data_IF_444687290625
#
_entry.id   IF_444687290625
#
_cell.length_a   1.000
_cell.length_b   1.000
_cell.length_c   1.000
_cell.angle_alpha   90.00
_cell.angle_beta   90.00
_cell.angle_gamma   90.00
#
_symmetry.space_group_name_H-M   'P 1'
#
loop_
_entity.id
_entity.type
_entity.pdbx_description
1 polymer ?
#
# COMPACT_ATOMS: atom_id res chain seq x y z
N UNK A 1 9.11 10.87 -5.01
CA UNK A 1 10.73 11.40 -4.63
C UNK A 1 11.18 10.98 -3.43
N UNK A 2 10.16 11.12 -2.52
CA UNK A 2 9.91 10.76 -0.90
C UNK A 2 11.02 9.39 -0.80
N UNK A 3 10.57 8.19 -1.35
CA UNK A 3 11.24 6.91 -1.41
C UNK A 3 12.82 6.83 -1.68
N UNK A 4 12.69 7.63 -3.14
CA UNK A 4 14.52 7.69 -3.66
C UNK A 4 15.03 8.23 -2.75
N UNK A 5 14.68 9.06 -1.51
CA UNK A 5 15.44 10.15 -1.19
C UNK A 5 15.87 9.12 0.50
N UNK A 6 14.52 8.60 0.53
CA UNK A 6 14.64 7.61 1.96
C UNK A 6 15.82 6.41 1.12
N UNK A 7 16.23 5.56 0.51
CA UNK A 7 16.71 4.32 0.25
C UNK A 7 17.75 4.87 -0.13
N UNK A 8 18.15 6.13 -0.62
CA UNK A 8 19.13 6.41 -1.56
C UNK A 8 20.53 5.68 -1.08
N UNK A 9 20.71 5.38 0.77
CA UNK A 9 21.85 5.59 1.35
C UNK A 9 21.79 4.22 2.25
N UNK A 10 20.93 3.42 1.51
CA UNK A 10 20.56 1.82 2.03
C UNK A 10 21.36 0.83 1.16
N UNK A 11 21.65 -0.01 1.89
CA UNK A 11 22.84 -0.82 1.10
C UNK A 11 21.48 -2.15 1.02
N UNK A 12 21.69 -2.48 0.09
CA UNK A 12 20.68 -3.39 -0.43
C UNK A 12 20.98 -4.62 -1.39
N UNK A 13 22.22 -4.83 -1.93
CA UNK A 13 22.86 -5.75 -2.42
C UNK A 13 24.25 -5.98 -2.16
N UNK A 14 24.67 -7.25 -2.59
CA UNK A 14 26.04 -7.70 -1.98
C UNK A 14 26.66 -7.22 -0.83
N UNK A 15 27.67 -7.45 -0.16
CA UNK A 15 28.87 -7.78 1.00
C UNK A 15 28.00 -6.25 1.88
N UNK A 16 27.45 -6.46 3.20
CA UNK A 16 26.74 -5.47 3.90
C UNK A 16 27.87 -5.25 4.94
N UNK A 17 28.30 -6.18 5.98
CA UNK A 17 29.38 -6.52 6.96
C UNK A 17 29.99 -7.41 6.93
N UNK A 18 30.93 -7.24 8.27
CA UNK A 18 31.77 -8.25 8.85
C UNK A 18 31.27 -8.43 9.83
N UNK A 19 31.24 -9.57 11.10
CA UNK A 19 31.40 -9.14 12.29
C UNK A 19 32.38 -10.78 11.77
N UNK A 20 33.58 -9.85 12.57
CA UNK A 20 34.95 -10.39 12.92
C UNK A 20 35.24 -11.07 14.26
N UNK A 21 34.45 -11.08 15.47
CA UNK A 21 34.12 -11.84 16.57
C UNK A 21 33.41 -12.42 16.47
N UNK A 22 32.58 -13.13 15.75
CA UNK A 22 31.88 -14.46 15.06
C UNK A 22 32.46 -14.97 14.28
N UNK A 23 33.21 -14.19 13.38
CA UNK A 23 33.66 -14.65 11.99
C UNK A 23 32.67 -15.07 11.06
N UNK A 24 31.58 -13.72 11.03
CA UNK A 24 30.58 -14.01 9.96
C UNK A 24 30.28 -12.98 8.74
N UNK A 25 30.33 -13.27 7.54
CA UNK A 25 30.54 -12.15 6.50
C UNK A 25 28.52 -12.28 6.46
N UNK A 26 27.93 -10.81 6.17
CA UNK A 26 26.98 -10.97 5.80
C UNK A 26 26.54 -10.08 4.28
N UNK A 27 25.50 -10.90 3.65
CA UNK A 27 25.63 -10.72 2.01
C UNK A 27 23.97 -10.59 1.47
N UNK A 28 23.68 -9.23 0.99
CA UNK A 28 22.04 -9.65 0.52
C UNK A 28 22.52 -9.67 -1.11
N UNK A 29 21.29 -10.70 -1.41
CA UNK A 29 21.24 -11.17 -2.38
C UNK A 29 19.81 -11.09 -3.15
N UNK A 30 19.70 -11.06 -4.43
CA UNK A 30 18.41 -11.27 -5.12
C UNK A 30 17.56 -12.38 -5.01
N UNK A 31 16.34 -12.40 -4.88
CA UNK A 31 15.58 -13.36 -5.19
C UNK A 31 15.25 -14.02 -6.14
N UNK A 32 15.52 -13.11 -7.64
CA UNK A 32 15.08 -13.54 -8.83
C UNK A 32 13.92 -12.66 -9.26
N UNK A 33 12.78 -13.35 -9.50
CA UNK A 33 11.71 -12.59 -10.35
C UNK A 33 10.30 -12.36 -8.69
N UNK A 34 10.07 -11.00 -8.49
CA UNK A 34 9.48 -10.82 -7.88
C UNK A 34 8.14 -10.63 -8.81
N UNK A 35 6.72 -11.05 -8.13
CA UNK A 35 5.28 -10.50 -8.64
C UNK A 35 5.20 -10.05 -7.66
N UNK A 36 4.36 -8.76 -8.13
CA UNK A 36 3.64 -7.43 -7.27
C UNK A 36 2.17 -7.63 -7.60
N UNK A 37 1.18 -8.09 -7.19
CA UNK A 37 -0.34 -7.75 -7.05
C UNK A 37 -0.72 -6.42 -6.49
N UNK A 38 -1.30 -5.60 -7.61
CA UNK A 38 -1.62 -4.24 -7.05
C UNK A 38 -3.34 -3.64 -6.67
N UNK A 39 -3.56 -3.21 -6.10
CA UNK A 39 -4.69 -2.70 -5.89
C UNK A 39 -5.05 -1.68 -6.87
N UNK A 40 -6.54 -1.60 -6.58
CA UNK A 40 -7.19 -0.31 -7.60
C UNK A 40 -7.33 0.70 -7.22
N UNK A 41 -7.16 1.10 -6.04
CA UNK A 41 -6.94 2.14 -5.22
C UNK A 41 -5.94 3.37 -5.62
N UNK A 42 -4.58 2.02 -5.75
CA UNK A 42 -3.22 3.00 -5.81
C UNK A 42 -2.80 2.62 -7.15
N UNK A 43 -3.41 2.18 -8.35
CA UNK A 43 -2.65 1.76 -9.62
C UNK A 43 -1.59 1.94 -10.22
N UNK A 44 -1.04 3.01 -9.79
CA UNK A 44 0.57 4.09 -10.07
C UNK A 44 1.55 4.26 -9.18
N UNK A 45 0.58 4.51 -8.00
CA UNK A 45 2.20 4.57 -6.80
C UNK A 45 2.35 3.22 -5.95
N UNK A 46 1.71 2.27 -5.85
CA UNK A 46 1.82 0.71 -5.07
C UNK A 46 2.86 0.37 -6.35
N UNK A 47 2.75 -0.09 -7.37
CA UNK A 47 3.31 -1.14 -8.73
C UNK A 47 5.12 0.00 -8.80
N UNK A 48 4.67 1.44 -8.61
CA UNK A 48 6.49 2.07 -8.94
C UNK A 48 7.22 2.26 -7.62
N UNK A 49 6.52 1.99 -6.71
CA UNK A 49 7.36 1.43 -5.69
C UNK A 49 7.86 0.08 -5.48
N UNK A 50 6.94 -0.22 -5.40
CA UNK A 50 7.50 -2.20 -6.04
C UNK A 50 8.77 -2.30 -6.60
N UNK A 51 8.32 -1.88 -7.75
CA UNK A 51 9.42 -1.96 -8.97
C UNK A 51 10.83 -1.04 -8.61
N UNK A 52 10.99 -0.07 -8.00
CA UNK A 52 11.81 0.91 -7.28
C UNK A 52 12.86 -0.16 -6.37
N UNK A 53 11.93 -0.79 -5.60
CA UNK A 53 12.94 -1.69 -4.48
C UNK A 53 12.76 -3.21 -4.98
N UNK A 54 12.47 -3.20 -5.96
CA UNK A 54 12.96 -4.68 -6.47
C UNK A 54 14.25 -4.49 -7.19
N UNK A 55 14.37 -3.52 -7.93
CA UNK A 55 15.37 -3.21 -8.99
C UNK A 55 16.50 -2.84 -8.08
N UNK A 56 16.24 -1.72 -6.52
CA UNK A 56 17.36 -1.90 -5.79
C UNK A 56 18.21 -2.78 -5.54
N UNK A 57 17.36 -3.44 -4.97
CA UNK A 57 17.61 -5.30 -4.56
C UNK A 57 18.41 -6.20 -5.37
N UNK A 58 18.44 -5.69 -6.86
CA UNK A 58 19.07 -6.82 -7.88
C UNK A 58 17.65 -7.93 -8.20
N UNK A 59 16.56 -7.30 -8.38
CA UNK A 59 15.10 -8.37 -8.66
C UNK A 59 14.90 -8.05 -10.26
N UNK A 60 14.45 -8.68 -10.96
CA UNK A 60 12.96 -8.43 -11.69
C UNK A 60 12.03 -8.43 -10.89
N UNK A 61 10.97 -7.55 -12.25
CA UNK A 61 9.56 -7.90 -11.00
C UNK A 61 8.58 -7.76 -12.36
N UNK A 62 7.36 -8.64 -12.10
CA UNK A 62 6.36 -8.58 -12.69
C UNK A 62 5.07 -8.32 -12.03
N UNK A 63 4.39 -7.06 -12.63
CA UNK A 63 3.23 -6.67 -11.96
C UNK A 63 2.06 -7.08 -12.79
N UNK A 64 1.10 -7.69 -11.74
CA UNK A 64 -0.34 -7.92 -11.97
C UNK A 64 -1.29 -7.14 -11.34
N UNK A 65 -1.78 -5.94 -12.37
CA UNK A 65 -2.38 -4.74 -12.15
C UNK A 65 -4.13 -5.26 -11.82
N UNK A 66 -4.83 -4.80 -11.09
CA UNK A 66 -6.24 -4.75 -10.53
C UNK A 66 -6.86 -4.34 -12.48
N UNK A 67 -8.24 -4.89 -12.91
CA UNK A 67 -8.29 -4.31 -14.25
C UNK A 67 -9.20 -2.85 -14.38
N UNK A 68 -9.17 -2.13 -13.34
CA UNK A 68 -9.47 -0.37 -13.32
C UNK A 68 -7.61 -0.11 -13.27
N UNK A 69 -6.77 -0.54 -12.84
CA UNK A 69 -5.53 -0.05 -12.60
C UNK A 69 -4.37 -0.50 -14.17
N UNK A 70 -5.16 -1.19 -15.05
CA UNK A 70 -4.34 -2.00 -16.25
C UNK A 70 -3.93 -1.08 -16.83
N UNK A 71 -5.00 -0.03 -17.41
CA UNK A 71 -4.63 0.93 -18.99
C UNK A 71 -3.82 1.83 -18.00
N UNK A 72 -4.14 2.64 -17.08
CA UNK A 72 -3.30 3.41 -16.76
C UNK A 72 -1.80 2.97 -16.22
N UNK A 73 -1.50 1.79 -15.87
CA UNK A 73 0.04 1.04 -15.48
C UNK A 73 0.65 0.87 -16.53
N UNK A 74 -0.28 0.67 -18.33
CA UNK A 74 0.31 0.01 -18.89
C UNK A 74 1.14 1.55 -19.61
N UNK A 75 0.88 2.44 -19.28
CA UNK A 75 1.28 3.85 -19.88
C UNK A 75 2.37 3.79 -18.95
N UNK A 76 2.09 3.81 -17.82
CA UNK A 76 3.54 4.43 -17.26
C UNK A 76 4.74 3.19 -17.26
N UNK A 77 4.01 2.20 -17.44
CA UNK A 77 4.86 0.89 -17.79
C UNK A 77 5.92 1.51 -19.63
N UNK A 78 5.35 1.62 -20.26
CA UNK A 78 5.63 1.92 -21.22
C UNK A 78 6.76 3.06 -20.87
N UNK A 79 6.90 4.12 -20.27
CA UNK A 79 7.71 5.28 -19.55
C UNK A 79 8.65 4.74 -18.76
N UNK A 80 8.74 3.52 -18.14
CA UNK A 80 9.62 3.15 -17.03
C UNK A 80 10.62 1.97 -18.12
N UNK A 81 10.11 1.41 -19.11
CA UNK A 81 10.86 0.40 -19.72
C UNK A 81 11.71 1.34 -20.91
N UNK A 82 11.31 2.88 -21.76
CA UNK A 82 11.93 3.12 -22.05
C UNK A 82 13.19 4.04 -21.58
N UNK A 83 12.89 4.26 -20.30
CA UNK A 83 14.33 5.34 -19.01
C UNK A 83 14.91 4.30 -18.54
N UNK A 84 14.49 2.88 -18.25
CA UNK A 84 15.30 1.67 -18.51
C UNK A 84 16.51 1.60 -19.67
N UNK A 85 15.72 1.37 -20.95
CA UNK A 85 16.69 0.79 -22.36
C UNK A 85 17.67 2.47 -22.25
N UNK A 86 17.37 3.89 -22.00
CA UNK A 86 17.86 4.56 -22.35
C UNK A 86 19.12 4.62 -21.34
N UNK A 87 18.67 4.20 -20.49
CA UNK A 87 20.33 3.89 -19.81
C UNK A 87 21.57 2.73 -19.77
N UNK A 88 20.77 1.99 -20.65
CA UNK A 88 21.57 1.05 -21.12
C UNK A 88 20.98 0.08 -19.92
N UNK A 89 20.25 -0.54 -19.32
CA UNK A 89 19.17 -1.31 -18.43
C UNK A 89 18.07 -2.38 -19.24
N UNK A 90 18.42 -3.62 -19.04
CA UNK A 90 17.38 -4.19 -19.69
C UNK A 90 15.70 -4.15 -19.72
N UNK A 91 14.83 -3.59 -20.34
CA UNK A 91 13.44 -3.20 -19.69
C UNK A 91 12.27 -4.26 -19.53
N UNK A 92 13.12 -5.82 -20.00
CA UNK A 92 12.61 -6.68 -19.52
C UNK A 92 12.60 -7.19 -18.08
N UNK A 93 13.54 -6.60 -17.16
CA UNK A 93 13.40 -6.30 -15.83
C UNK A 93 11.79 -5.70 -15.16
N UNK A 94 11.43 -4.83 -15.91
CA UNK A 94 9.93 -4.66 -15.57
C UNK A 94 9.15 -5.01 -17.00
N UNK A 95 7.76 -6.17 -16.13
CA UNK A 95 6.99 -6.49 -16.78
C UNK A 95 5.82 -6.39 -16.28
N UNK A 96 4.69 -6.64 -16.97
CA UNK A 96 3.48 -6.83 -16.60
C UNK A 96 2.54 -8.01 -17.23
N UNK A 97 1.66 -8.47 -16.24
CA UNK A 97 0.77 -9.69 -16.61
C UNK A 97 -0.12 -9.03 -18.04
N UNK A 98 0.08 -9.87 -18.97
CA UNK A 98 -0.62 -9.59 -20.09
C UNK A 98 -2.05 -9.04 -20.39
N UNK A 99 -2.95 -8.19 -20.71
CA UNK A 99 -4.01 -7.68 -20.95
C UNK A 99 -4.78 -8.55 -21.18
N UNK A 100 -6.25 -8.81 -21.16
CA UNK A 100 -7.06 -8.49 -20.18
C UNK A 100 -6.45 -8.84 -18.60
N UNK A 101 -6.23 -8.25 -17.53
CA UNK A 101 -5.87 -8.88 -16.15
C UNK A 101 -7.11 -10.28 -15.86
N UNK A 102 -6.81 -11.64 -15.48
CA UNK A 102 -7.53 -12.67 -15.22
C UNK A 102 -6.87 -13.04 -13.73
N UNK A 103 -7.44 -14.47 -12.98
CA UNK A 103 -7.37 -14.13 -11.08
C UNK A 103 -6.47 -15.49 -12.25
N UNK A 104 -6.81 -16.46 -13.33
CA UNK A 104 -5.81 -17.08 -13.63
C UNK A 104 -4.25 -16.95 -13.83
N UNK A 105 -4.62 -15.88 -14.50
CA UNK A 105 -3.05 -15.37 -15.00
C UNK A 105 -2.70 -14.83 -13.75
N UNK A 106 -2.74 -13.73 -12.41
CA UNK A 106 -2.33 -13.65 -11.54
C UNK A 106 -2.20 -15.14 -10.39
N UNK A 107 -3.00 -16.13 -10.75
CA UNK A 107 -2.52 -17.60 -10.10
C UNK A 107 -1.36 -18.19 -10.31
N UNK A 108 -1.47 -18.03 -11.95
CA UNK A 108 -0.22 -18.65 -12.13
C UNK A 108 1.29 -17.75 -11.88
N UNK A 109 1.42 -16.79 -12.45
CA UNK A 109 1.90 -15.87 -11.94
C UNK A 109 2.62 -15.79 -10.45
N UNK A 110 1.77 -15.92 -9.47
CA UNK A 110 1.96 -16.46 -7.94
C UNK A 110 3.25 -17.36 -7.77
N UNK A 111 2.04 -18.74 -8.25
CA UNK A 111 3.43 -19.90 -8.53
C UNK A 111 4.37 -19.86 -9.41
N UNK A 112 4.40 -18.88 -10.16
CA UNK A 112 6.15 -19.08 -10.43
C UNK A 112 7.17 -18.65 -10.29
N UNK A 113 6.75 -17.06 -9.57
CA UNK A 113 7.54 -16.40 -9.57
C UNK A 113 8.50 -16.65 -8.12
N UNK A 114 9.35 -15.88 -7.21
CA UNK A 114 10.40 -16.40 -6.48
C UNK A 114 10.14 -15.77 -4.83
N UNK A 115 9.39 -14.60 -5.09
CA UNK A 115 8.43 -13.43 -4.16
C UNK A 115 7.52 -12.88 -4.50
N UNK A 116 7.13 -13.09 -3.70
CA UNK A 116 5.07 -12.36 -3.33
C UNK A 116 5.63 -11.37 -3.13
N UNK A 117 4.87 -9.87 -3.73
CA UNK A 117 4.27 -8.95 -2.87
C UNK A 117 2.53 -8.53 -3.24
N UNK A 118 1.84 -8.81 -2.24
CA UNK A 118 0.62 -8.65 -2.55
C UNK A 118 -0.05 -7.67 -1.75
N UNK A 119 -0.75 -6.65 -2.11
CA UNK A 119 -1.69 -5.15 -2.02
C UNK A 119 -2.70 -5.22 -2.29
N UNK A 120 -3.89 -5.49 -1.24
CA UNK A 120 -5.22 -5.39 -1.85
C UNK A 120 -6.26 -6.25 -1.21
N UNK A 121 -7.15 -6.96 -1.59
CA UNK A 121 -7.95 -7.68 -0.68
C UNK A 121 -7.40 -8.52 0.03
N UNK A 122 -7.84 -8.96 1.07
CA UNK A 122 -7.67 -10.32 1.83
C UNK A 122 -7.65 -11.67 0.74
N UNK A 123 -8.45 -11.86 -0.08
CA UNK A 123 -8.69 -13.04 -0.83
C UNK A 123 -7.39 -13.03 -1.83
N UNK A 124 -6.77 -11.97 -1.90
CA UNK A 124 -5.67 -12.16 -2.87
C UNK A 124 -4.27 -12.33 -2.09
N UNK A 125 -4.39 -11.45 -0.61
CA UNK A 125 -3.66 -11.95 0.47
C UNK A 125 -3.65 -13.48 0.86
N UNK A 126 -4.80 -13.83 1.03
CA UNK A 126 -4.57 -15.62 1.37
C UNK A 126 -4.40 -15.85 0.55
N UNK A 127 -4.87 -15.87 -1.35
CA UNK A 127 -4.28 -16.59 -2.21
C UNK A 127 -2.92 -16.54 -2.74
N UNK A 128 -2.21 -15.63 -2.00
CA UNK A 128 -0.24 -14.99 -2.20
C UNK A 128 -0.10 -16.28 -0.83
N UNK A 129 -0.56 -16.03 0.18
CA UNK A 129 0.28 -17.28 1.30
C UNK A 129 -0.01 -18.88 1.07
N UNK A 130 -1.28 -19.00 0.47
CA UNK A 130 -1.26 -20.37 0.01
C UNK A 130 -0.74 -20.58 -1.31
N UNK A 131 0.07 -20.09 -2.22
CA UNK A 131 0.42 -20.28 -3.74
C UNK A 131 1.53 -21.61 -3.48
N UNK A 132 2.20 -21.47 -2.44
CA UNK A 132 3.18 -22.16 -2.04
C UNK A 132 4.49 -21.40 -1.97
N UNK A 133 4.81 -20.42 -2.39
CA UNK A 133 5.54 -19.03 -2.70
C UNK A 133 5.65 -18.05 -1.88
N UNK A 134 6.93 -17.97 -1.34
CA UNK A 134 7.28 -16.89 -0.08
C UNK A 134 6.55 -15.14 -0.60
N UNK A 135 5.62 -14.31 0.57
CA UNK A 135 4.92 -13.53 0.25
C UNK A 135 4.82 -12.52 1.21
N UNK A 136 4.88 -11.54 1.10
CA UNK A 136 4.88 -10.22 1.96
C UNK A 136 3.35 -9.97 1.44
N UNK A 137 2.66 -10.00 2.42
CA UNK A 137 1.36 -9.89 2.29
C UNK A 137 0.86 -8.34 2.97
N UNK A 138 0.11 -7.90 2.26
CA UNK A 138 -0.56 -6.47 3.03
C UNK A 138 -1.97 -6.21 2.26
N UNK A 139 -3.14 -6.50 3.71
CA UNK A 139 -4.40 -6.58 3.58
C UNK A 139 -4.67 -5.51 3.93
N UNK A 140 -6.40 -5.45 4.45
CA UNK A 140 -7.45 -4.42 5.47
C UNK A 140 -6.20 -4.16 6.19
N UNK A 141 -6.24 -2.48 6.53
CA UNK A 141 -5.50 -1.55 7.92
C UNK A 141 -6.45 -0.89 8.20
N UNK A 142 -6.40 -1.22 9.40
CA UNK A 142 -7.08 0.02 10.00
C UNK A 142 -6.38 0.83 11.24
N UNK A 143 -6.14 1.89 11.09
CA UNK A 143 -5.74 3.02 11.29
C UNK A 143 -5.57 3.55 12.25
N UNK A 144 -5.32 3.43 13.71
CA UNK A 144 -5.32 4.13 14.98
C UNK A 144 -4.86 5.10 15.15
N UNK A 145 -5.34 6.16 15.63
CA UNK A 145 -4.47 7.52 16.15
C UNK A 145 -4.33 7.34 17.49
N UNK A 146 -3.19 7.99 18.28
CA UNK A 146 -3.58 7.42 19.78
C UNK A 146 -3.09 9.44 20.24
N UNK A 147 -3.90 9.98 20.94
CA UNK A 147 -3.71 10.90 21.41
C UNK A 147 -3.67 10.98 23.32
N UNK A 148 -2.31 10.91 23.47
CA UNK A 148 -2.56 10.65 25.14
C UNK A 148 -2.61 12.39 25.82
N UNK A 149 -1.61 12.39 27.22
CA UNK A 149 -2.03 13.66 28.03
C UNK A 149 -0.88 14.50 27.60
N UNK A 150 0.25 14.28 26.25
CA UNK A 150 1.22 15.35 26.17
C UNK A 150 0.64 15.80 24.94
N UNK A 151 0.13 15.23 24.06
CA UNK A 151 -1.01 15.28 22.97
C UNK A 151 -1.17 16.60 22.94
N UNK A 152 -0.51 17.88 21.32
CA UNK A 152 -1.53 18.82 21.02
C UNK A 152 -3.03 18.38 20.42
N UNK A 153 -3.75 18.91 20.88
CA UNK A 153 -5.07 17.90 20.61
C UNK A 153 -5.61 19.11 19.32
N UNK A 154 -5.34 19.93 19.60
CA UNK A 154 -5.78 21.09 18.22
C UNK A 154 -4.82 20.73 16.91
N UNK A 155 -3.64 20.79 16.89
CA UNK A 155 -2.49 19.92 15.56
C UNK A 155 -3.06 18.92 15.42
N UNK A 156 -3.36 17.66 16.16
CA UNK A 156 -3.46 16.54 15.70
C UNK A 156 -4.65 16.14 15.25
N UNK A 157 -6.35 17.48 15.56
CA UNK A 157 -7.04 16.97 15.03
C UNK A 157 -7.16 17.63 13.47
N UNK A 158 -6.39 18.37 13.42
CA UNK A 158 -6.05 19.19 11.99
C UNK A 158 -5.25 18.18 11.08
N UNK A 159 -4.12 17.38 11.54
CA UNK A 159 -3.75 16.50 10.83
C UNK A 159 -4.41 15.13 10.26
N UNK A 160 -5.37 15.15 11.39
CA UNK A 160 -6.43 13.97 11.41
C UNK A 160 -7.07 14.17 9.95
N UNK A 161 -8.04 15.46 9.99
CA UNK A 161 -8.65 16.11 9.31
C UNK A 161 -7.74 15.68 7.74
N UNK A 162 -6.56 16.32 7.64
CA UNK A 162 -6.00 17.10 6.60
C UNK A 162 -5.95 15.17 5.82
N UNK A 163 -5.40 14.18 6.43
CA UNK A 163 -4.77 12.68 6.52
C UNK A 163 -6.45 11.82 6.16
N UNK A 164 -7.57 12.11 6.72
CA UNK A 164 -8.80 11.83 6.61
C UNK A 164 -9.44 12.28 5.11
N UNK A 165 -8.97 13.08 4.82
CA UNK A 165 -10.04 13.73 3.65
C UNK A 165 -8.77 13.47 2.26
N UNK A 166 -7.49 13.24 2.97
CA UNK A 166 -6.60 12.80 1.34
C UNK A 166 -7.26 12.12 0.90
N UNK A 167 -7.62 12.16 -0.97
CA UNK A 167 -7.86 11.50 -1.99
C UNK A 167 -8.85 10.98 -1.51
N UNK A 168 -10.11 11.68 -1.11
CA UNK A 168 -11.03 10.65 -0.78
C UNK A 168 -11.49 10.12 0.24
N UNK A 169 -10.66 9.66 1.00
CA UNK A 169 -10.35 8.86 1.91
C UNK A 169 -9.95 7.08 1.48
N UNK A 170 -9.39 7.31 0.12
CA UNK A 170 -9.25 5.90 -0.21
C UNK A 170 -8.17 5.58 0.40
N UNK A 171 -7.03 6.22 0.83
CA UNK A 171 -5.75 5.92 1.18
C UNK A 171 -5.70 4.84 2.22
N UNK A 172 -5.18 3.76 2.15
CA UNK A 172 -5.24 2.54 3.10
C UNK A 172 -4.57 3.13 4.50
N UNK A 173 -3.57 4.03 4.71
CA UNK A 173 -2.84 4.50 5.58
C UNK A 173 -3.85 5.99 6.13
N UNK A 174 -5.12 6.38 6.00
CA UNK A 174 -6.16 7.03 6.80
C UNK A 174 -6.44 6.75 7.79
N UNK A 175 -6.30 7.67 9.21
CA UNK A 175 -6.84 7.14 10.15
C UNK A 175 -8.41 6.58 9.89
N UNK A 176 -9.01 5.82 11.18
CA UNK A 176 -10.20 5.01 11.14
C UNK A 176 -10.29 5.17 12.18
N UNK A 177 -9.67 5.09 13.48
CA UNK A 177 -10.11 5.38 14.83
C UNK A 177 -8.96 5.94 15.33
N UNK A 178 -9.59 7.10 16.73
CA UNK A 178 -8.71 7.81 17.46
C UNK A 178 -9.08 7.38 18.88
N UNK A 179 -7.63 7.02 19.13
CA UNK A 179 -8.38 6.64 20.88
C UNK A 179 -7.53 7.55 21.35
N UNK A 180 -8.47 8.50 22.88
CA UNK A 180 -8.20 9.10 23.48
C UNK A 180 -8.20 8.98 24.51
N UNK A 181 -7.21 9.25 25.81
CA UNK A 181 -7.13 9.10 27.30
C UNK A 181 -8.57 10.41 28.02
N UNK A 182 -8.51 9.64 28.70
CA UNK A 182 -10.37 10.47 29.28
C UNK A 182 -9.88 11.66 29.80
N UNK A 183 -8.82 12.27 30.28
CA UNK A 183 -8.44 13.57 30.27
C UNK A 183 -8.98 14.59 29.38
N UNK A 184 -8.06 14.08 28.25
CA UNK A 184 -8.08 14.79 26.96
C UNK A 184 -9.64 14.30 26.22
N UNK A 185 -10.60 13.59 26.20
CA UNK A 185 -11.58 13.59 25.35
C UNK A 185 -12.70 14.42 25.06
N UNK A 186 -12.79 15.33 25.99
CA UNK A 186 -13.75 16.54 25.43
C UNK A 186 -12.79 17.64 24.89
N UNK A 187 -11.99 17.88 24.89
CA UNK A 187 -10.68 18.66 24.20
C UNK A 187 -10.61 18.39 22.39
N UNK A 188 -10.40 16.68 22.39
CA UNK A 188 -10.11 16.21 21.20
C UNK A 188 -11.64 16.43 20.50
N UNK A 189 -12.86 16.01 21.42
CA UNK A 189 -14.38 16.03 20.36
C UNK A 189 -14.21 17.59 19.63
N UNK A 190 -14.02 18.69 20.36
CA UNK A 190 -14.16 19.66 20.23
C UNK A 190 -12.94 20.23 19.16
N UNK A 191 -12.04 19.89 18.87
CA UNK A 191 -10.81 20.33 18.02
C UNK A 191 -11.17 19.11 17.08
N UNK A 192 -11.92 17.95 17.10
CA UNK A 192 -12.07 17.21 15.64
C UNK A 192 -13.26 18.25 14.88
N UNK A 193 -14.57 18.78 15.53
CA UNK A 193 -15.49 19.48 15.19
C UNK A 193 -14.63 20.51 14.34
N UNK A 194 -13.85 21.29 14.93
CA UNK A 194 -13.42 22.79 14.42
C UNK A 194 -12.86 22.58 13.30
N UNK A 195 -12.15 20.95 13.10
CA UNK A 195 -11.23 20.77 11.81
C UNK A 195 -12.18 20.17 10.67
N UNK A 196 -13.92 20.25 10.98
CA UNK A 196 -14.73 19.68 10.13
C UNK A 196 -14.66 18.53 10.61
N UNK A 197 -15.11 17.71 11.41
CA UNK A 197 -15.66 16.57 12.05
C UNK A 197 -16.91 16.82 12.32
N UNK A 198 -17.76 15.73 12.21
CA UNK A 198 -19.33 15.56 13.01
C UNK A 198 -19.59 14.74 13.53
N UNK A 199 -20.00 15.00 14.53
CA UNK A 199 -20.52 14.28 15.64
C UNK A 199 -21.88 13.35 15.26
N UNK A 200 -21.92 12.42 14.74
CA UNK A 200 -22.91 11.70 14.44
C UNK A 200 -24.24 11.38 16.21
N UNK A 201 -25.66 11.53 15.64
CA UNK A 201 -26.51 11.46 16.49
C UNK A 201 -26.80 9.56 16.24
N UNK A 202 -27.48 8.88 16.89
CA UNK A 202 -28.30 7.59 16.63
C UNK A 202 -28.72 7.15 15.21
N UNK A 203 -29.70 8.52 14.90
CA UNK A 203 -30.36 8.26 13.94
C UNK A 203 -29.39 8.62 12.56
N UNK A 204 -28.80 9.58 12.84
CA UNK A 204 -27.59 10.27 12.00
C UNK A 204 -26.37 8.76 11.40
N UNK A 205 -26.17 8.11 12.88
CA UNK A 205 -25.49 6.95 12.33
C UNK A 205 -26.06 5.75 11.79
N UNK A 206 -27.55 5.65 12.16
CA UNK A 206 -28.12 4.00 11.30
C UNK A 206 -28.45 4.95 10.08
N UNK A 207 -28.84 5.55 9.30
CA UNK A 207 -28.48 6.34 7.94
C UNK A 207 -27.25 5.92 7.73
N UNK A 208 -25.88 6.77 8.14
CA UNK A 208 -24.46 6.20 6.95
C UNK A 208 -24.60 5.00 7.50
N UNK A 209 -24.61 4.27 8.55
CA UNK A 209 -24.33 2.48 8.38
C UNK A 209 -25.17 1.77 7.37
N UNK A 210 -26.58 2.23 6.57
CA UNK A 210 -27.27 1.73 6.02
C UNK A 210 -26.90 2.38 4.58
N UNK A 211 -26.15 3.80 4.15
CA UNK A 211 -25.61 4.09 3.09
C UNK A 211 -24.40 3.19 2.93
N UNK A 212 -23.79 3.11 3.30
CA UNK A 212 -22.72 1.70 3.39
C UNK A 212 -22.65 0.46 3.00
N UNK A 213 -23.76 -0.05 3.83
CA UNK A 213 -24.11 -1.13 4.16
C UNK A 213 -25.68 -1.75 3.49
N UNK A 214 -25.47 -2.61 2.29
CA UNK A 214 -26.71 -2.77 1.52
C UNK A 214 -26.52 -4.52 1.70
N UNK A 215 -27.28 -4.63 2.16
CA UNK A 215 -28.01 -6.23 2.23
C UNK A 215 -26.45 -7.46 2.85
N UNK A 216 -25.95 -6.57 3.60
CA UNK A 216 -24.93 -7.49 4.22
C UNK A 216 -23.19 -7.06 3.34
N UNK A 217 -23.58 -6.27 2.90
CA UNK A 217 -22.34 -6.12 1.49
C UNK A 217 -22.09 -4.37 1.96
N UNK A 218 -20.82 -3.96 1.68
CA UNK A 218 -20.36 -3.02 1.36
C UNK A 218 -20.69 -2.28 0.21
N UNK A 219 -21.55 -1.50 0.29
CA UNK A 219 -21.74 -0.14 -1.17
C UNK A 219 -20.47 0.22 -1.51
N UNK A 220 -20.25 -0.64 -2.59
CA UNK A 220 -18.49 -0.05 -3.73
C UNK A 220 -18.89 0.90 -4.12
N UNK A 221 -20.23 1.93 -4.44
CA UNK A 221 -20.69 2.90 -5.49
C UNK A 221 -20.26 4.17 -4.57
N UNK A 222 -19.90 4.28 -3.19
CA UNK A 222 -19.56 5.08 -2.45
C UNK A 222 -17.72 5.67 -2.18
N UNK A 223 -17.41 3.97 -2.68
CA UNK A 223 -15.32 4.37 -2.72
C UNK A 223 -15.21 5.79 -3.73
N UNK A 224 -14.52 6.26 -2.48
CA UNK A 224 -13.61 7.81 -3.62
C UNK A 224 -14.99 8.83 -4.13
N UNK A 225 -15.97 9.11 -3.49
CA UNK A 225 -16.67 9.67 -4.02
C UNK A 225 -16.58 11.14 -2.93
N UNK A 226 -17.09 12.69 -3.00
CA UNK A 226 -17.08 13.39 -2.28
C UNK A 226 -17.94 13.33 -1.58
#
# INVERSE_FOLDING_TARGET
>A
LGLLRDIKNIKSFGHIYDDNLKGISVYFRPKGVVAAIVPSTNPLATPTNNIINALKTGNSIIIAPSPKGAGPFAVLLKHIRKNLADVGINPDLVQMVTTPPSKSKTQRLMELADLLVVTGSQNNVRAGYSSGTPALGVGQGNVVTILDETADVTDAAEKIAKSKTFDNATSCSSENSVIVVRSKYKEALVALEQAGGLILDEEETKRVVNLHWQNGKMNTALLAQD
#
